data_IF_009894405819
#
_entry.id   IF_009894405819
#
_cell.length_a   1.000
_cell.length_b   1.000
_cell.length_c   1.000
_cell.angle_alpha   90.00
_cell.angle_beta   90.00
_cell.angle_gamma   90.00
#
_symmetry.space_group_name_H-M   'P 1'
#
loop_
_entity.id
_entity.type
_entity.pdbx_description
1 polymer ?
#
# COMPACT_ATOMS: atom_id res chain seq x y z
N UNK A 1 -44.15 41.08 5.29
CA UNK A 1 -42.88 40.56 4.25
C UNK A 1 -41.50 40.48 5.03
N UNK A 2 -42.28 39.80 6.52
CA UNK A 2 -41.35 38.84 7.72
C UNK A 2 -40.50 37.85 7.23
N UNK A 3 -41.82 37.01 6.17
CA UNK A 3 -41.48 35.53 6.74
C UNK A 3 -40.60 34.73 5.61
N UNK A 4 -40.60 35.97 4.11
CA UNK A 4 -40.00 35.52 2.97
C UNK A 4 -38.10 35.66 3.46
N UNK A 5 -37.62 36.41 3.94
CA UNK A 5 -36.37 36.85 4.24
C UNK A 5 -35.74 35.90 5.11
N UNK A 6 -36.67 35.10 6.13
CA UNK A 6 -36.21 34.01 6.91
C UNK A 6 -36.13 33.12 6.78
N UNK A 7 -37.00 32.52 5.42
CA UNK A 7 -36.90 31.32 4.67
C UNK A 7 -35.74 31.45 3.66
N UNK A 8 -35.20 32.29 2.92
CA UNK A 8 -34.32 32.60 2.03
C UNK A 8 -33.09 32.24 3.22
N UNK A 9 -32.74 32.77 4.43
CA UNK A 9 -31.64 32.98 4.71
C UNK A 9 -31.27 31.49 5.23
N UNK A 10 -32.31 30.66 5.44
CA UNK A 10 -32.44 29.10 6.04
C UNK A 10 -32.07 28.07 4.82
N UNK A 11 -32.39 28.82 3.62
CA UNK A 11 -32.45 27.80 2.58
C UNK A 11 -30.62 27.93 1.92
N UNK A 12 -30.31 29.30 1.73
CA UNK A 12 -29.04 29.80 2.03
C UNK A 12 -27.91 29.09 3.25
N UNK A 13 -27.92 29.09 4.42
CA UNK A 13 -27.71 28.10 5.45
C UNK A 13 -27.42 27.27 4.80
N UNK A 14 -28.76 26.02 4.43
CA UNK A 14 -28.46 24.71 4.05
C UNK A 14 -27.79 24.69 2.89
N UNK A 15 -27.75 25.39 2.01
CA UNK A 15 -26.69 25.52 0.92
C UNK A 15 -24.73 25.36 0.80
N UNK A 16 -24.99 26.50 1.84
CA UNK A 16 -23.60 26.69 2.41
C UNK A 16 -23.71 25.38 3.30
N UNK A 17 -23.93 24.40 4.00
CA UNK A 17 -23.41 23.37 4.75
C UNK A 17 -23.03 22.22 4.11
N UNK A 18 -23.99 22.50 2.57
CA UNK A 18 -23.58 21.08 1.84
C UNK A 18 -22.41 20.88 0.92
N UNK A 19 -21.75 22.31 1.12
CA UNK A 19 -20.97 22.41 0.10
C UNK A 19 -19.49 22.14 1.18
N UNK A 20 -19.25 22.13 2.31
CA UNK A 20 -18.49 21.57 3.19
C UNK A 20 -18.25 19.74 3.59
N UNK A 21 -19.38 19.28 2.69
CA UNK A 21 -18.80 17.84 2.91
C UNK A 21 -18.16 17.14 1.30
N UNK A 22 -16.57 16.90 2.18
CA UNK A 22 -15.55 16.29 1.38
C UNK A 22 -14.45 16.75 1.06
N UNK A 23 -13.59 16.96 2.14
CA UNK A 23 -12.29 16.39 1.77
C UNK A 23 -12.24 14.80 2.51
N UNK A 24 -12.17 13.93 1.64
CA UNK A 24 -12.26 12.51 2.00
C UNK A 24 -10.46 12.70 2.25
N UNK A 25 -10.41 12.40 3.13
CA UNK A 25 -8.53 12.34 3.44
C UNK A 25 -8.11 11.20 2.72
N UNK A 26 -7.27 11.55 1.75
CA UNK A 26 -7.04 9.61 0.87
C UNK A 26 -5.52 9.56 1.39
N UNK A 27 -5.19 8.00 1.65
CA UNK A 27 -3.96 8.17 2.16
C UNK A 27 -3.28 7.94 0.35
N UNK A 28 -2.23 8.34 0.39
CA UNK A 28 -1.43 7.66 -0.68
C UNK A 28 -0.06 6.69 -0.20
N UNK A 29 -0.13 5.37 -1.12
CA UNK A 29 0.86 4.28 -0.65
C UNK A 29 1.68 4.28 -2.18
N UNK A 30 3.00 4.76 -1.51
CA UNK A 30 3.81 4.73 -2.76
C UNK A 30 4.89 3.61 -2.57
N UNK A 31 4.68 3.14 -3.68
CA UNK A 31 5.24 1.71 -3.83
C UNK A 31 6.04 1.76 -5.04
N UNK A 32 7.48 0.66 -4.45
CA UNK A 32 8.74 0.63 -5.23
C UNK A 32 8.34 -1.12 -5.70
N UNK A 33 8.42 -0.54 -7.00
CA UNK A 33 7.75 -1.94 -8.14
C UNK A 33 8.90 -2.65 -8.99
N UNK A 34 9.03 -3.58 -8.80
CA UNK A 34 10.22 -4.13 -9.97
C UNK A 34 9.30 -5.76 -10.53
N UNK A 35 9.67 -5.54 -11.82
CA UNK A 35 8.41 -6.75 -12.91
C UNK A 35 9.42 -7.04 -14.32
N UNK A 36 9.31 -8.41 -14.26
CA UNK A 36 10.24 -8.62 -15.67
C UNK A 36 8.98 -9.20 -16.23
N UNK A 37 9.04 -9.43 -17.08
CA UNK A 37 8.19 -9.69 -18.37
C UNK A 37 9.25 -11.36 -19.06
N UNK A 38 8.85 -12.07 -19.28
CA UNK A 38 9.26 -12.94 -19.68
C UNK A 38 8.56 -14.27 -20.60
N UNK A 39 7.66 -13.64 -21.14
CA UNK A 39 6.84 -14.34 -21.98
C UNK A 39 7.43 -14.58 -23.55
N UNK A 40 7.33 -15.77 -23.66
CA UNK A 40 8.13 -16.68 -24.71
C UNK A 40 7.19 -15.70 -25.66
N UNK A 41 7.71 -15.08 -27.33
CA UNK A 41 6.52 -14.55 -28.65
C UNK A 41 5.34 -15.82 -28.93
N UNK A 42 4.75 -14.95 -29.01
CA UNK A 42 3.10 -15.79 -29.16
C UNK A 42 2.39 -16.01 -28.28
N UNK A 43 3.13 -15.80 -26.84
CA UNK A 43 2.32 -15.82 -25.46
C UNK A 43 1.57 -15.08 -25.19
N UNK A 44 0.26 -14.87 -25.01
CA UNK A 44 -0.36 -13.74 -24.64
C UNK A 44 -1.32 -14.05 -23.71
N UNK A 45 -0.56 -13.03 -22.35
CA UNK A 45 -1.10 -13.14 -21.32
C UNK A 45 -2.32 -12.33 -20.49
N UNK A 46 -2.75 -11.64 -22.02
CA UNK A 46 -4.07 -11.14 -21.81
C UNK A 46 -5.07 -11.99 -21.40
N UNK A 47 -6.13 -11.75 -20.48
CA UNK A 47 -7.16 -13.07 -20.07
C UNK A 47 -6.75 -14.36 -20.40
N UNK A 48 -5.39 -14.60 -19.60
CA UNK A 48 -4.91 -15.72 -19.35
C UNK A 48 -5.90 -16.83 -18.20
N UNK A 49 -5.95 -18.04 -18.09
CA UNK A 49 -6.24 -18.20 -17.25
C UNK A 49 -5.26 -18.64 -16.30
N UNK A 50 -5.60 -18.92 -14.86
CA UNK A 50 -4.73 -19.59 -13.54
C UNK A 50 -5.51 -19.91 -12.68
N UNK A 51 -4.62 -20.81 -11.83
CA UNK A 51 -4.57 -21.22 -10.84
C UNK A 51 -3.63 -20.88 -9.43
N UNK A 52 -3.73 -20.46 -8.18
CA UNK A 52 -2.72 -20.34 -7.44
C UNK A 52 -2.28 -21.79 -6.43
N UNK A 53 -0.40 -21.44 -6.64
CA UNK A 53 -0.14 -22.54 -6.30
C UNK A 53 0.32 -22.56 -5.04
N UNK A 54 0.03 -22.81 -4.08
CA UNK A 54 0.92 -22.86 -2.77
C UNK A 54 2.33 -23.67 -1.71
N UNK A 55 2.90 -22.61 -1.22
CA UNK A 55 4.05 -23.95 -0.93
C UNK A 55 3.76 -24.40 -0.10
N UNK A 56 4.49 -25.41 0.75
CA UNK A 56 4.13 -25.88 1.64
C UNK A 56 3.74 -25.74 2.72
N UNK A 57 4.70 -24.57 2.95
CA UNK A 57 4.74 -23.47 4.79
C UNK A 57 3.52 -22.42 4.36
N UNK A 58 2.51 -22.07 3.38
CA UNK A 58 1.49 -21.33 2.88
C UNK A 58 0.30 -22.07 3.34
N UNK A 59 0.02 -23.61 3.12
CA UNK A 59 -0.82 -24.28 3.07
C UNK A 59 -2.13 -24.38 4.42
N UNK A 60 -1.56 -24.28 5.72
CA UNK A 60 -2.46 -23.53 6.90
C UNK A 60 -1.97 -22.74 7.24
N UNK A 61 -1.53 -21.35 6.40
CA UNK A 61 -1.45 -20.24 6.84
C UNK A 61 -2.73 -19.44 6.35
N UNK A 62 -3.34 -19.06 7.50
CA UNK A 62 -4.59 -17.86 7.08
C UNK A 62 -4.39 -16.85 6.22
N UNK A 63 -3.10 -16.23 6.37
CA UNK A 63 -3.10 -14.96 6.47
C UNK A 63 -2.46 -15.25 4.06
N UNK A 64 -2.24 -16.55 4.25
CA UNK A 64 -2.12 -16.89 2.67
C UNK A 64 -3.67 -16.44 1.84
N UNK A 65 -4.32 -16.95 2.60
CA UNK A 65 -5.69 -17.29 1.84
C UNK A 65 -6.29 -15.38 1.57
N UNK A 66 -5.96 -14.36 2.25
CA UNK A 66 -6.29 -13.10 2.28
C UNK A 66 -5.44 -12.35 1.32
N UNK A 67 -3.98 -13.06 1.24
CA UNK A 67 -2.69 -12.08 0.23
C UNK A 67 -3.32 -12.77 -1.11
N UNK A 68 -3.91 -13.75 -1.40
CA UNK A 68 -4.63 -14.47 -2.63
C UNK A 68 -5.54 -13.65 -3.12
N UNK A 69 -6.98 -13.36 -2.11
CA UNK A 69 -8.19 -12.30 -2.03
C UNK A 69 -7.42 -11.64 -2.82
N UNK A 70 -6.45 -10.49 -2.12
CA UNK A 70 -6.25 -9.28 -2.77
C UNK A 70 -5.42 -9.49 -3.87
N UNK A 71 -4.59 -10.62 -4.35
CA UNK A 71 -4.21 -11.15 -5.30
C UNK A 71 -4.96 -11.09 -6.47
N UNK A 72 -6.13 -11.89 -6.22
CA UNK A 72 -6.87 -11.99 -7.24
C UNK A 72 -7.74 -11.05 -7.76
N UNK A 73 -8.07 -9.73 -6.62
CA UNK A 73 -8.82 -8.58 -7.06
C UNK A 73 -8.02 -8.09 -8.10
N UNK A 74 -6.70 -7.76 -7.92
CA UNK A 74 -5.90 -6.78 -8.77
C UNK A 74 -5.53 -7.86 -9.91
N UNK A 75 -5.38 -9.04 -10.16
CA UNK A 75 -5.09 -9.67 -11.28
C UNK A 75 -6.80 -9.99 -12.30
N UNK A 76 -7.69 -9.64 -11.65
CA UNK A 76 -9.19 -10.15 -12.12
C UNK A 76 -8.79 -8.26 -13.08
N UNK A 77 -8.48 -7.25 -12.14
CA UNK A 77 -8.40 -5.88 -12.80
C UNK A 77 -7.62 -6.32 -14.02
N UNK A 78 -6.86 -6.64 -14.12
CA UNK A 78 -5.77 -6.41 -15.40
C UNK A 78 -5.91 -7.79 -16.63
N UNK A 79 -7.56 -8.31 -15.98
CA UNK A 79 -7.80 -9.10 -17.25
C UNK A 79 -7.52 -10.65 -17.03
N UNK A 80 -7.09 -10.76 -15.69
CA UNK A 80 -6.74 -12.45 -15.69
C UNK A 80 -7.61 -13.15 -15.26
N UNK A 81 -8.03 -14.17 -15.42
CA UNK A 81 -9.24 -15.20 -15.36
C UNK A 81 -8.47 -16.45 -14.31
N UNK A 82 -9.24 -16.10 -12.98
CA UNK A 82 -8.98 -17.59 -12.27
C UNK A 82 -10.07 -18.30 -12.47
N UNK A 83 -9.40 -19.94 -13.02
CA UNK A 83 -9.81 -21.09 -13.72
C UNK A 83 -9.13 -22.44 -13.11
N UNK A 84 -9.46 -23.04 -11.79
CA UNK A 84 -8.35 -23.71 -11.28
C UNK A 84 -8.65 -24.90 -12.23
N UNK A 85 -9.33 -25.54 -12.96
CA UNK A 85 -9.54 -26.39 -13.96
C UNK A 85 -8.89 -26.58 -15.13
N UNK A 86 -9.16 -24.90 -15.63
CA UNK A 86 -8.33 -25.46 -17.20
C UNK A 86 -7.31 -23.98 -17.57
N UNK A 87 -6.53 -23.81 -16.21
CA UNK A 87 -5.56 -22.96 -16.10
C UNK A 87 -4.19 -23.14 -16.83
N UNK A 88 -4.40 -22.12 -17.57
CA UNK A 88 -2.63 -22.16 -18.07
C UNK A 88 -1.58 -21.32 -17.47
N UNK A 89 -2.04 -20.54 -16.80
CA UNK A 89 -0.66 -20.23 -15.64
C UNK A 89 -0.71 -21.03 -14.20
N UNK A 90 0.27 -21.04 -13.32
CA UNK A 90 0.82 -21.10 -11.77
C UNK A 90 0.89 -19.80 -11.26
N UNK A 91 0.14 -19.61 -10.31
CA UNK A 91 0.33 -18.00 -9.38
C UNK A 91 0.83 -18.17 -8.19
N UNK A 92 1.85 -18.18 -7.75
CA UNK A 92 2.69 -18.05 -6.52
C UNK A 92 2.69 -16.50 -5.87
N UNK A 93 2.01 -16.49 -4.69
CA UNK A 93 1.32 -15.28 -4.43
C UNK A 93 2.51 -15.36 -3.12
N UNK A 94 3.34 -13.98 -2.89
CA UNK A 94 4.18 -14.06 -1.69
C UNK A 94 4.51 -12.54 -1.02
N UNK A 95 4.28 -12.62 0.36
CA UNK A 95 3.75 -11.53 0.89
C UNK A 95 4.43 -11.82 2.45
N UNK A 96 4.97 -10.35 3.00
CA UNK A 96 5.41 -10.44 4.27
C UNK A 96 5.34 -8.87 4.51
N UNK A 97 5.31 -8.76 6.10
CA UNK A 97 5.39 -7.73 6.60
C UNK A 97 6.43 -7.40 8.05
N UNK A 98 6.81 -6.58 8.34
CA UNK A 98 7.66 -6.39 9.18
C UNK A 98 7.31 -4.68 9.63
N UNK A 99 7.68 -4.81 10.94
CA UNK A 99 7.76 -3.50 12.05
C UNK A 99 9.18 -2.55 12.53
N UNK A 100 9.00 -1.89 12.12
CA UNK A 100 10.00 -1.14 12.94
C UNK A 100 10.09 0.31 13.28
N UNK A 101 10.89 0.79 14.63
CA UNK A 101 10.91 2.11 15.15
C UNK A 101 11.37 3.01 13.65
N UNK A 102 11.42 3.85 13.58
CA UNK A 102 11.19 4.83 12.70
C UNK A 102 11.69 6.42 13.44
N UNK A 103 12.85 6.66 12.69
CA UNK A 103 13.19 8.58 12.83
C UNK A 103 11.89 9.53 12.55
N UNK A 104 12.07 10.89 12.25
CA UNK A 104 10.71 11.52 11.85
C UNK A 104 11.10 11.43 10.25
N UNK A 105 12.08 11.10 9.64
CA UNK A 105 11.90 10.61 8.22
C UNK A 105 11.56 9.40 7.76
N UNK A 106 11.10 8.52 8.59
CA UNK A 106 10.74 7.65 7.80
C UNK A 106 11.78 6.32 7.96
N UNK A 107 13.25 6.62 8.16
CA UNK A 107 14.08 5.68 8.47
C UNK A 107 14.51 4.81 9.65
N UNK A 108 15.29 3.60 10.23
CA UNK A 108 14.86 2.50 10.76
C UNK A 108 15.71 3.19 11.76
N UNK A 109 15.51 2.96 12.86
CA UNK A 109 16.48 3.65 14.31
C UNK A 109 17.29 2.47 14.84
N UNK A 110 18.80 2.71 15.07
CA UNK A 110 18.99 1.48 15.30
C UNK A 110 19.19 1.57 17.13
N UNK A 111 20.11 0.20 17.36
CA UNK A 111 19.82 -0.08 18.74
C UNK A 111 21.00 1.35 18.86
N UNK A 112 20.59 2.04 20.65
CA UNK A 112 20.98 3.09 20.91
C UNK A 112 20.87 4.34 20.85
N UNK A 113 19.75 4.54 19.86
CA UNK A 113 19.02 5.75 19.34
C UNK A 113 18.11 6.22 20.59
N UNK A 114 18.84 7.42 20.94
CA UNK A 114 17.39 7.96 21.85
C UNK A 114 16.88 9.17 21.24
N UNK A 115 15.69 9.05 21.44
CA UNK A 115 14.67 10.34 21.03
C UNK A 115 14.79 11.00 21.44
N UNK A 116 16.06 12.27 20.88
CA UNK A 116 16.27 13.64 20.69
C UNK A 116 15.37 14.67 20.14
N UNK A 117 13.86 15.18 21.17
CA UNK A 117 12.87 16.18 20.79
C UNK A 117 13.30 16.93 22.06
N UNK A 118 13.96 17.57 22.54
CA UNK A 118 13.93 18.50 23.51
C UNK A 118 13.42 19.70 22.83
N UNK A 119 12.61 20.49 23.07
CA UNK A 119 11.75 21.99 22.80
C UNK A 119 12.60 22.37 24.04
N UNK A 120 13.74 23.01 23.73
CA UNK A 120 14.01 24.27 24.87
C UNK A 120 13.20 25.71 24.62
N UNK A 121 12.37 25.70 25.17
CA UNK A 121 12.10 27.19 25.26
C UNK A 121 12.50 27.99 26.31
N UNK A 122 14.05 28.44 26.39
CA UNK A 122 14.71 29.31 26.74
C UNK A 122 13.95 30.91 26.39
N UNK A 123 13.54 31.55 27.14
CA UNK A 123 13.41 33.04 27.94
C UNK A 123 15.27 33.61 28.32
N UNK A 124 16.01 33.77 26.99
CA UNK A 124 16.89 34.47 27.66
C UNK A 124 17.20 35.54 28.37
N UNK A 125 17.17 35.88 29.20
CA UNK A 125 17.95 37.47 30.11
C UNK A 125 18.76 36.63 30.80
N UNK A 126 20.20 36.40 31.00
CA UNK A 126 21.00 36.81 32.07
C UNK A 126 20.69 36.36 33.43
N UNK A 127 20.45 34.69 33.57
CA UNK A 127 20.56 34.12 34.83
C UNK A 127 19.93 32.46 34.50
N UNK A 128 20.84 31.28 35.36
CA UNK A 128 20.58 30.47 34.83
C UNK A 128 19.91 29.59 35.48
N UNK A 129 18.39 29.82 35.07
CA UNK A 129 17.31 29.09 35.50
C UNK A 129 16.26 28.91 34.47
N UNK A 130 16.90 27.47 33.93
CA UNK A 130 16.00 27.35 32.32
C UNK A 130 15.12 26.04 32.94
N UNK A 131 13.92 26.59 33.06
CA UNK A 131 13.12 25.21 33.22
C UNK A 131 13.00 24.49 31.59
N UNK A 132 13.32 23.71 31.17
CA UNK A 132 13.22 23.14 29.93
C UNK A 132 12.53 22.04 30.15
N UNK A 133 10.47 22.31 29.59
CA UNK A 133 9.59 21.57 29.45
C UNK A 133 10.12 20.20 28.11
N UNK A 134 11.24 19.42 28.50
CA UNK A 134 11.35 18.49 27.67
C UNK A 134 10.48 17.45 26.85
N UNK A 135 9.52 17.49 26.09
CA UNK A 135 8.34 16.45 25.78
C UNK A 135 9.20 15.28 25.06
N UNK A 136 9.38 14.63 25.56
CA UNK A 136 10.20 13.37 25.04
C UNK A 136 8.62 12.48 24.15
N UNK A 137 8.82 12.52 22.41
CA UNK A 137 7.77 11.97 21.41
C UNK A 137 8.51 10.77 21.65
N UNK A 138 7.88 9.30 21.75
CA UNK A 138 8.08 8.10 21.17
C UNK A 138 8.15 8.05 20.20
N UNK A 139 9.38 7.00 19.13
CA UNK A 139 9.31 6.92 18.11
C UNK A 139 8.17 6.69 17.15
N UNK A 140 8.03 7.21 16.16
CA UNK A 140 6.85 6.62 15.53
C UNK A 140 7.09 4.97 15.09
N UNK A 141 6.07 4.21 15.34
CA UNK A 141 6.26 2.55 14.51
C UNK A 141 5.57 2.71 13.28
N UNK A 142 6.89 2.23 11.95
CA UNK A 142 6.78 2.15 10.57
C UNK A 142 6.48 0.78 10.38
N UNK A 143 5.75 0.79 9.51
CA UNK A 143 5.38 -0.72 8.71
C UNK A 143 5.92 -1.32 7.32
N UNK A 144 6.39 -2.15 6.85
CA UNK A 144 7.38 -2.20 5.95
C UNK A 144 6.62 -3.46 5.28
N UNK A 145 6.12 -3.04 4.00
CA UNK A 145 5.37 -4.46 3.84
C UNK A 145 5.47 -4.89 2.00
N UNK A 146 5.95 -5.91 1.97
CA UNK A 146 5.94 -6.43 0.62
C UNK A 146 5.41 -7.24 -0.23
N UNK A 147 5.02 -7.31 -1.59
CA UNK A 147 3.88 -8.52 -2.27
C UNK A 147 4.74 -8.80 -3.07
N UNK A 148 4.91 -10.25 -3.41
CA UNK A 148 5.09 -10.86 -5.10
C UNK A 148 3.86 -11.76 -5.73
N UNK A 149 4.25 -11.82 -6.74
CA UNK A 149 3.59 -12.75 -8.25
C UNK A 149 4.51 -13.15 -8.98
N UNK A 150 4.40 -14.90 -8.90
CA UNK A 150 5.21 -15.41 -9.43
C UNK A 150 4.36 -16.07 -10.38
N UNK A 151 3.88 -15.83 -11.74
CA UNK A 151 3.51 -16.29 -12.78
C UNK A 151 4.23 -17.46 -13.96
N UNK A 152 4.27 -18.40 -13.63
CA UNK A 152 4.92 -20.03 -14.07
C UNK A 152 3.81 -20.50 -15.58
N UNK A 153 4.24 -20.72 -16.61
CA UNK A 153 3.13 -21.22 -17.90
C UNK A 153 3.54 -22.66 -17.36
N UNK A 154 2.46 -23.83 -17.05
CA UNK A 154 2.08 -24.64 -16.80
C UNK A 154 2.67 -25.82 -17.90
N UNK A 155 2.51 -25.44 -19.17
CA UNK A 155 3.03 -26.25 -20.25
C UNK A 155 4.54 -26.64 -20.29
N UNK A 156 4.96 -25.58 -20.04
CA UNK A 156 6.89 -25.40 -20.50
C UNK A 156 7.56 -25.28 -18.66
N UNK A 157 6.46 -24.94 -17.79
CA UNK A 157 7.20 -24.76 -16.34
C UNK A 157 7.81 -23.44 -16.08
N UNK A 158 8.21 -22.77 -17.28
CA UNK A 158 9.18 -21.36 -17.09
C UNK A 158 7.87 -20.39 -16.61
N UNK A 159 8.80 -19.38 -15.99
CA UNK A 159 8.11 -18.05 -15.05
C UNK A 159 8.00 -17.18 -16.28
N UNK A 160 6.85 -16.44 -16.79
CA UNK A 160 6.36 -15.96 -17.47
C UNK A 160 6.34 -14.15 -17.60
N UNK A 161 6.00 -14.29 -16.10
CA UNK A 161 5.84 -13.26 -15.25
C UNK A 161 6.29 -12.89 -13.95
N UNK A 162 7.12 -12.14 -13.58
CA UNK A 162 7.47 -11.65 -12.52
C UNK A 162 7.14 -10.38 -11.97
N UNK A 163 6.21 -10.10 -10.66
CA UNK A 163 6.71 -8.74 -9.80
C UNK A 163 6.70 -8.86 -8.34
N UNK A 164 7.26 -7.47 -7.78
CA UNK A 164 7.50 -7.21 -6.82
C UNK A 164 7.20 -5.51 -6.30
N UNK A 165 6.35 -5.88 -5.39
CA UNK A 165 6.30 -4.40 -4.93
C UNK A 165 6.49 -4.29 -3.11
N UNK A 166 6.88 -2.99 -2.93
CA UNK A 166 7.03 -2.66 -1.71
C UNK A 166 6.48 -1.12 -1.26
N UNK A 167 6.57 -0.91 -0.13
CA UNK A 167 5.86 0.09 0.64
C UNK A 167 6.33 0.08 2.21
N UNK A 168 7.03 1.53 2.74
CA UNK A 168 6.96 1.45 3.75
C UNK A 168 6.37 2.40 4.29
N UNK A 169 5.72 2.47 5.70
CA UNK A 169 4.81 3.46 5.96
C UNK A 169 4.41 3.83 7.57
N UNK A 170 3.16 4.16 7.93
CA UNK A 170 3.00 4.59 9.06
C UNK A 170 1.38 3.84 9.42
N UNK A 171 1.20 3.37 8.78
CA UNK A 171 -0.38 2.77 8.48
C UNK A 171 -0.18 1.23 9.31
N UNK A 172 -0.93 0.96 10.50
CA UNK A 172 -0.80 -0.41 10.35
C UNK A 172 -2.27 -1.28 9.90
N UNK A 173 -2.93 -0.56 9.41
CA UNK A 173 -4.06 -1.48 8.52
C UNK A 173 -3.52 -2.10 7.23
N UNK A 174 -2.85 -3.54 7.44
CA UNK A 174 -2.12 -4.44 6.47
C UNK A 174 -3.13 -4.62 5.36
N UNK A 175 -4.19 -5.12 5.57
CA UNK A 175 -5.25 -5.23 4.25
C UNK A 175 -5.40 -4.43 3.30
N UNK A 176 -5.82 -3.24 3.22
CA UNK A 176 -5.74 -2.11 2.23
C UNK A 176 -4.95 -1.84 1.57
N UNK A 177 -3.11 -2.09 2.26
CA UNK A 177 -2.22 -1.66 1.89
C UNK A 177 -1.31 -3.15 0.94
N UNK A 178 -1.93 -4.31 1.71
CA UNK A 178 -1.27 -5.47 0.69
C UNK A 178 -2.21 -4.76 -0.72
N UNK A 179 -3.72 -4.74 -0.75
CA UNK A 179 -4.67 -4.81 -2.09
C UNK A 179 -3.73 -3.28 -2.86
N UNK A 180 -3.94 -2.45 -2.06
CA UNK A 180 -2.56 -1.60 -3.20
C UNK A 180 -1.34 -1.97 -3.67
N UNK A 181 -0.48 -2.79 -2.79
CA UNK A 181 0.37 -3.08 -3.54
C UNK A 181 0.53 -4.31 -4.45
N UNK A 182 -0.64 -4.93 -4.71
CA UNK A 182 -1.13 -6.13 -5.80
C UNK A 182 -1.45 -5.22 -6.63
N UNK A 183 -1.91 -4.13 -6.48
CA UNK A 183 -2.58 -2.83 -7.94
C UNK A 183 -1.17 -2.86 -8.70
N UNK A 184 0.04 -1.98 -7.56
CA UNK A 184 0.67 -1.36 -7.65
C UNK A 184 2.04 -2.26 -8.49
N UNK A 185 1.74 -3.47 -8.29
CA UNK A 185 2.51 -4.75 -8.72
C UNK A 185 2.05 -5.18 -10.42
N UNK A 186 1.02 -4.95 -10.42
CA UNK A 186 0.33 -5.46 -11.54
C UNK A 186 -0.03 -4.20 -12.98
N UNK A 187 0.90 -2.80 -12.34
CA UNK A 187 0.63 -1.66 -13.00
C UNK A 187 1.38 -1.96 -14.36
N UNK A 188 0.54 -1.60 -15.45
CA UNK A 188 0.84 -1.63 -16.72
C UNK A 188 1.78 -3.43 -17.38
N UNK A 189 0.60 -4.24 -16.43
CA UNK A 189 0.80 -5.77 -16.87
C UNK A 189 0.24 -6.09 -18.30
N UNK A 190 0.18 -6.71 -19.16
CA UNK A 190 1.55 -7.70 -19.17
C UNK A 190 3.01 -6.93 -19.92
N UNK A 191 2.97 -5.57 -19.78
CA UNK A 191 4.37 -5.24 -20.50
C UNK A 191 4.77 -3.97 -19.82
N UNK A 192 5.75 -4.57 -18.33
CA UNK A 192 5.89 -3.34 -17.45
C UNK A 192 7.15 -3.01 -18.41
N UNK A 193 7.31 -1.67 -18.24
CA UNK A 193 8.84 -1.20 -18.15
C UNK A 193 9.90 -1.94 -17.15
N UNK A 194 11.03 -2.01 -17.67
CA UNK A 194 12.37 -2.38 -17.29
C UNK A 194 12.68 -1.98 -16.24
N UNK A 195 13.09 -2.07 -15.27
CA UNK A 195 13.63 -1.52 -14.03
C UNK A 195 12.78 -1.11 -13.13
N UNK A 196 13.18 -0.60 -12.05
CA UNK A 196 12.35 -0.50 -10.84
C UNK A 196 11.70 0.80 -10.97
N UNK A 197 10.43 0.67 -10.42
CA UNK A 197 9.81 2.55 -10.94
C UNK A 197 9.09 2.33 -9.30
N UNK A 198 8.44 3.87 -9.26
CA UNK A 198 7.50 4.09 -8.25
C UNK A 198 6.55 4.09 -9.15
N UNK A 199 5.43 3.58 -7.87
CA UNK A 199 3.80 3.45 -8.56
C UNK A 199 2.85 4.17 -7.25
N UNK A 200 2.35 4.70 -7.32
CA UNK A 200 1.03 5.25 -6.54
C UNK A 200 0.18 5.28 -6.05
N UNK A 201 -0.46 4.16 -5.77
CA UNK A 201 -1.73 4.15 -5.41
C UNK A 201 -2.81 4.88 -4.10
N UNK A 202 -3.30 4.95 -4.28
CA UNK A 202 -4.80 6.58 -3.93
C UNK A 202 -5.78 5.64 -3.01
N UNK A 203 -5.63 5.52 -1.56
CA UNK A 203 -6.55 4.89 -0.44
C UNK A 203 -7.68 5.79 -0.14
N UNK A 204 -8.92 5.42 0.20
CA UNK A 204 -9.56 6.29 1.20
C UNK A 204 -9.35 5.76 2.12
N UNK A 205 -9.64 6.81 2.99
CA UNK A 205 -9.83 6.70 4.88
C UNK A 205 -10.82 6.55 5.10
#
# INVERSE_FOLDING_TARGET
MHNTTRRLGMIGLGLALSLLTGCAAMRLVDSDVVSVAAAPPGMNLQGATYRFERLPSQVNNPEAGLAEQQAQAAMTAVGLVRNDALAQLSVMVGFSGTQYLADPWGRPIGPGWTPYGSIAIGSGIGSHIGLGVGMRFPPPTHYQREVSLIMRDLKSSQVVYETRASHSGPWSDSGPIFGALFQAALAQFPNPPAGPRRVNIELPR
#
